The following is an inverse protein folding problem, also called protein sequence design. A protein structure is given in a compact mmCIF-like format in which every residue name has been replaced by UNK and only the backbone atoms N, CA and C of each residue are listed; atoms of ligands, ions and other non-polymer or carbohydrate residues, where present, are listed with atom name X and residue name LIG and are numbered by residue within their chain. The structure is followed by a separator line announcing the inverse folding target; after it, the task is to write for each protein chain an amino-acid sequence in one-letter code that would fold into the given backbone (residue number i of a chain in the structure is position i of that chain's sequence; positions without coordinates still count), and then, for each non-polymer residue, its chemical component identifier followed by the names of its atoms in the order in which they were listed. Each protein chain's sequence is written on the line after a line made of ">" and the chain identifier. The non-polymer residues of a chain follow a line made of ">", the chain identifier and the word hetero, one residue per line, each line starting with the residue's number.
data_IF_476610439433
#
_entry.id   IF_476610439433
#
_cell.length_a   1.000
_cell.length_b   1.000
_cell.length_c   1.000
_cell.angle_alpha   90.00
_cell.angle_beta   90.00
_cell.angle_gamma   90.00
#
_symmetry.space_group_name_H-M   'P 1'
#
loop_
_entity.id
_entity.type
_entity.pdbx_description
1 polymer ?
#
# COMPACT_ATOMS: atom_id res chain seq x y z
N UNK A 1 34.46 36.83 -4.59
CA UNK A 1 34.59 37.56 -3.20
C UNK A 1 33.90 39.03 -3.94
N UNK A 2 33.44 39.74 -2.81
CA UNK A 2 32.53 40.72 -2.50
C UNK A 2 31.14 40.63 -2.87
N UNK A 3 30.46 39.98 -1.32
CA UNK A 3 29.40 41.22 -0.51
C UNK A 3 28.52 42.14 -0.75
N UNK A 4 27.28 41.78 -1.29
CA UNK A 4 26.13 41.97 -0.23
C UNK A 4 26.20 43.33 -0.46
N UNK A 5 24.42 43.86 -0.07
CA UNK A 5 23.90 44.94 0.15
C UNK A 5 23.05 46.15 -0.83
N UNK A 6 22.52 46.26 -0.99
CA UNK A 6 21.32 47.13 -1.63
C UNK A 6 19.84 46.70 -0.47
N UNK A 7 20.12 48.13 0.20
CA UNK A 7 19.44 48.35 0.59
C UNK A 7 17.17 47.96 0.48
N UNK A 8 16.44 47.92 1.78
CA UNK A 8 16.20 48.95 2.58
C UNK A 8 15.48 48.71 3.47
N UNK A 9 16.30 49.18 4.30
CA UNK A 9 15.26 49.34 5.59
C UNK A 9 14.05 50.61 5.56
N UNK A 10 12.95 49.92 5.87
CA UNK A 10 11.80 50.70 5.76
C UNK A 10 10.93 50.05 6.63
N UNK A 11 10.94 50.37 7.82
CA UNK A 11 9.91 50.36 9.05
C UNK A 11 9.07 49.43 9.59
N UNK A 12 10.13 48.74 10.46
CA UNK A 12 9.38 48.35 11.79
C UNK A 12 8.21 49.35 12.40
N UNK A 13 6.76 48.74 12.29
CA UNK A 13 5.68 49.92 12.99
C UNK A 13 4.71 48.78 13.59
N UNK A 14 4.93 48.66 15.35
CA UNK A 14 4.23 48.22 15.56
C UNK A 14 2.42 46.97 15.29
N UNK A 15 2.72 45.90 15.90
CA UNK A 15 1.50 46.04 17.52
C UNK A 15 1.65 44.31 17.64
N UNK A 16 2.18 44.21 19.16
CA UNK A 16 2.00 43.01 19.41
C UNK A 16 0.32 43.08 20.01
N UNK A 17 -0.42 42.37 18.97
CA UNK A 17 -2.04 41.95 19.76
C UNK A 17 -1.83 40.51 20.34
N UNK A 18 -1.69 40.04 21.57
CA UNK A 18 -1.62 38.96 21.97
C UNK A 18 -3.89 38.76 21.16
N UNK A 19 -3.45 37.61 20.80
CA UNK A 19 -4.20 36.76 19.99
C UNK A 19 -4.21 35.06 19.89
N UNK A 20 -4.40 34.21 21.05
CA UNK A 20 -4.25 33.01 21.32
C UNK A 20 -5.52 32.33 20.08
N UNK A 21 -4.94 32.24 18.59
CA UNK A 21 -5.52 32.01 17.66
C UNK A 21 -5.74 30.39 17.91
N UNK A 22 -6.53 29.76 18.52
CA UNK A 22 -6.82 28.39 18.43
C UNK A 22 -6.39 27.50 17.70
N UNK A 23 -5.38 26.41 17.81
CA UNK A 23 -5.37 25.60 17.08
C UNK A 23 -6.71 25.17 16.64
N UNK A 24 -7.06 25.31 15.38
CA UNK A 24 -8.14 24.59 14.72
C UNK A 24 -7.23 23.49 13.91
N UNK A 25 -7.17 22.58 15.01
CA UNK A 25 -7.29 21.01 14.28
C UNK A 25 -8.75 20.67 13.98
N UNK A 26 -8.47 20.85 12.92
CA UNK A 26 -9.55 20.10 12.56
C UNK A 26 -9.66 18.56 12.55
N UNK A 27 -10.42 17.71 12.94
CA UNK A 27 -10.28 16.40 13.17
C UNK A 27 -10.19 16.04 11.59
N UNK A 28 -8.73 15.61 11.39
CA UNK A 28 -8.76 14.68 10.84
C UNK A 28 -9.67 13.50 10.43
N UNK A 29 -10.74 13.90 9.86
CA UNK A 29 -11.89 12.53 9.13
C UNK A 29 -10.78 11.47 8.84
N UNK A 30 -10.72 10.68 9.74
CA UNK A 30 -9.50 9.98 8.93
C UNK A 30 -10.39 9.29 7.81
N UNK A 31 -10.31 9.88 6.49
CA UNK A 31 -11.12 9.44 4.90
C UNK A 31 -10.46 8.12 5.35
N UNK A 32 -11.46 6.68 5.21
CA UNK A 32 -11.07 5.47 5.63
C UNK A 32 -10.13 4.95 4.21
N UNK A 33 -8.76 4.79 4.36
CA UNK A 33 -8.22 4.09 4.13
C UNK A 33 -8.59 2.76 2.99
N UNK A 34 -9.42 2.66 2.05
CA UNK A 34 -9.77 1.47 1.13
C UNK A 34 -8.44 1.30 0.31
N UNK A 35 -8.29 -0.37 0.51
CA UNK A 35 -7.66 -1.13 -0.47
C UNK A 35 -8.14 -1.94 -1.03
N UNK A 36 -7.33 -2.91 -2.17
CA UNK A 36 -7.79 -4.13 -2.85
C UNK A 36 -6.95 -4.89 -1.62
N UNK A 37 -7.42 -6.15 -1.39
CA UNK A 37 -6.68 -7.67 -1.33
C UNK A 37 -7.03 -8.37 -2.03
N UNK A 38 -5.67 -9.23 -2.82
CA UNK A 38 -5.67 -10.08 -4.10
C UNK A 38 -5.22 -11.23 -3.37
N UNK A 39 -5.51 -12.66 -3.45
CA UNK A 39 -5.06 -14.15 -3.06
C UNK A 39 -4.64 -14.89 -4.24
N UNK A 40 -3.65 -15.22 -4.09
CA UNK A 40 -2.53 -16.48 -4.76
C UNK A 40 -2.91 -17.95 -4.26
N UNK A 41 -3.12 -18.79 -4.43
CA UNK A 41 -2.59 -20.17 -3.98
C UNK A 41 -2.21 -21.19 -5.00
N UNK A 42 -1.17 -22.06 -5.06
CA UNK A 42 -0.98 -23.07 -5.84
C UNK A 42 -2.09 -24.00 -5.58
N UNK A 43 -2.67 -24.65 -6.31
CA UNK A 43 -3.71 -25.26 -6.88
C UNK A 43 -3.25 -26.99 -6.32
N UNK A 44 -4.58 -27.16 -5.05
CA UNK A 44 -4.54 -28.74 -5.18
C UNK A 44 -4.28 -29.83 -5.86
N UNK A 45 -4.66 -29.47 -7.21
CA UNK A 45 -4.53 -30.52 -8.25
C UNK A 45 -2.99 -30.32 -8.75
N UNK A 46 -1.68 -29.78 -8.04
CA UNK A 46 -0.09 -29.38 -8.49
C UNK A 46 0.27 -31.20 -8.71
N UNK A 47 1.25 -31.50 -9.44
CA UNK A 47 2.01 -32.88 -9.48
C UNK A 47 2.50 -32.96 -7.93
N UNK A 48 2.48 -34.07 -7.09
CA UNK A 48 2.89 -34.42 -5.99
C UNK A 48 4.53 -34.23 -5.55
N UNK A 49 5.11 -34.96 -6.75
CA UNK A 49 6.59 -34.57 -6.98
C UNK A 49 6.66 -33.39 -8.31
N UNK A 50 7.11 -32.39 -7.67
CA UNK A 50 7.93 -31.87 -6.65
C UNK A 50 6.83 -31.66 -5.84
N UNK A 51 5.51 -30.61 -5.99
CA UNK A 51 5.06 -29.70 -5.07
C UNK A 51 4.02 -30.38 -3.95
N UNK A 52 4.34 -31.76 -3.86
CA UNK A 52 3.25 -31.54 -2.38
C UNK A 52 3.09 -31.18 -1.18
N UNK A 53 4.43 -30.41 -0.93
CA UNK A 53 4.43 -29.47 0.39
C UNK A 53 3.61 -28.24 0.04
N UNK A 54 3.61 -27.66 -1.03
CA UNK A 54 3.15 -26.33 -1.48
C UNK A 54 1.83 -26.58 -2.25
N UNK A 55 1.28 -27.55 -2.66
CA UNK A 55 -0.04 -27.76 -2.62
C UNK A 55 -0.99 -26.43 -1.77
N UNK A 56 -2.27 -25.97 -2.03
CA UNK A 56 -3.31 -25.46 -1.16
C UNK A 56 -2.22 -24.19 -0.34
N UNK A 57 -0.71 -23.94 -0.75
CA UNK A 57 -0.22 -23.26 -0.16
C UNK A 57 -0.85 -21.56 -1.02
N UNK A 58 -0.98 -20.70 0.48
CA UNK A 58 -1.86 -19.36 0.19
C UNK A 58 -1.09 -18.27 0.60
N UNK A 59 -1.19 -17.20 -0.60
CA UNK A 59 -0.85 -15.54 0.13
C UNK A 59 -1.43 -14.89 -0.53
N UNK A 60 -1.68 -12.90 0.23
CA UNK A 60 -2.00 -12.02 0.27
C UNK A 60 -1.34 -11.27 -0.70
N UNK A 61 -2.14 -10.19 -1.05
CA UNK A 61 -1.42 -8.93 -1.00
C UNK A 61 -2.77 -8.18 -1.01
N UNK A 62 -2.04 -6.44 -0.50
CA UNK A 62 -2.50 -5.40 -0.37
C UNK A 62 -2.37 -3.96 -1.17
N UNK A 63 -3.16 -3.87 -1.92
CA UNK A 63 -2.68 -2.66 -2.37
C UNK A 63 -4.06 -1.56 -2.43
N UNK A 64 -3.41 -0.26 -1.98
CA UNK A 64 -4.59 0.77 -1.92
C UNK A 64 -5.14 0.87 -3.49
N UNK A 65 -6.48 1.65 -2.73
CA UNK A 65 -7.80 1.84 -4.29
C UNK A 65 -8.93 0.33 -4.23
N UNK A 66 -9.99 1.27 -4.90
CA UNK A 66 -11.12 0.27 -5.08
C UNK A 66 -11.36 -0.51 -6.15
N UNK A 67 -10.14 0.31 -7.38
CA UNK A 67 -10.54 0.07 -9.10
C UNK A 67 -9.93 -1.49 -9.38
N UNK A 68 -10.26 -1.84 -10.24
CA UNK A 68 -9.76 -3.41 -11.15
C UNK A 68 -8.41 -3.21 -10.96
N UNK A 69 -7.79 -2.05 -11.12
CA UNK A 69 -6.08 -2.07 -11.58
C UNK A 69 -5.62 -2.01 -9.97
N UNK A 70 -6.38 -1.80 -8.98
CA UNK A 70 -5.95 -1.80 -7.72
C UNK A 70 -6.06 -3.69 -7.52
N UNK A 71 -6.69 -3.59 -7.73
CA UNK A 71 -7.11 -5.57 -7.47
C UNK A 71 -5.83 -6.46 -8.39
N UNK A 72 -5.85 -5.85 -9.52
CA UNK A 72 -4.49 -6.34 -10.59
C UNK A 72 -3.48 -6.44 -9.00
N UNK A 73 -2.78 -4.82 -9.25
CA UNK A 73 -2.06 -5.04 -8.39
C UNK A 73 -1.25 -5.90 -7.02
N UNK A 74 -2.79 -6.29 -6.47
CA UNK A 74 -3.17 -6.31 -5.18
C UNK A 74 -3.04 -7.85 -5.15
N UNK A 75 -2.96 -8.62 -6.52
CA UNK A 75 -3.01 -10.00 -7.43
C UNK A 75 -1.40 -10.45 -7.23
N UNK A 76 -0.40 -9.71 -7.92
CA UNK A 76 1.02 -9.49 -8.54
C UNK A 76 1.55 -9.03 -7.14
N UNK A 77 1.11 -8.45 -6.05
CA UNK A 77 1.37 -8.56 -4.54
C UNK A 77 1.60 -10.19 -4.35
N UNK A 78 0.34 -10.44 -3.80
CA UNK A 78 0.08 -11.64 -3.77
C UNK A 78 0.63 -12.97 -4.07
N UNK A 79 1.07 -12.72 -5.46
CA UNK A 79 1.76 -13.88 -6.33
C UNK A 79 3.35 -13.59 -5.85
N UNK A 80 3.98 -12.37 -5.70
CA UNK A 80 5.03 -12.39 -4.87
C UNK A 80 5.76 -12.92 -4.18
N UNK A 81 4.39 -12.55 -2.88
CA UNK A 81 4.39 -13.02 -1.33
C UNK A 81 4.24 -14.84 -1.64
N UNK A 82 3.38 -15.25 -2.62
CA UNK A 82 3.37 -16.84 -2.38
C UNK A 82 4.79 -17.21 -3.19
N UNK A 83 5.36 -16.79 -3.79
CA UNK A 83 6.75 -16.97 -4.20
C UNK A 83 8.24 -17.15 -3.46
N UNK A 84 7.92 -16.20 -2.26
CA UNK A 84 8.35 -16.24 -1.50
C UNK A 84 8.39 -17.64 -0.54
N UNK A 85 7.35 -18.26 -0.05
CA UNK A 85 6.98 -18.88 0.63
C UNK A 85 6.40 -20.26 -0.45
N UNK A 86 7.02 -20.70 -1.49
CA UNK A 86 6.97 -21.98 -1.79
C UNK A 86 8.49 -22.16 -1.79
N UNK A 87 8.38 -23.77 -1.74
CA UNK A 87 9.70 -24.47 -1.42
C UNK A 87 10.54 -24.58 -2.89
N UNK A 88 9.54 -24.87 -4.08
CA UNK A 88 10.20 -25.99 -5.45
C UNK A 88 9.13 -24.41 -6.05
N UNK A 89 10.04 -23.60 -6.91
CA UNK A 89 9.58 -22.71 -8.02
C UNK A 89 9.37 -22.94 -9.40
N UNK A 90 9.09 -24.35 -9.88
CA UNK A 90 8.42 -24.94 -10.88
C UNK A 90 7.06 -25.08 -9.87
N UNK A 91 6.55 -24.68 -8.67
CA UNK A 91 5.54 -25.21 -8.67
C UNK A 91 4.70 -23.92 -8.71
N UNK A 92 5.20 -22.85 -8.98
CA UNK A 92 4.71 -21.39 -9.36
C UNK A 92 3.88 -21.48 -10.90
N UNK A 93 3.99 -22.84 -11.65
CA UNK A 93 3.53 -22.55 -13.00
C UNK A 93 1.74 -23.57 -12.62
N UNK A 94 1.37 -23.92 -11.10
CA UNK A 94 0.29 -24.16 -11.02
C UNK A 94 -0.20 -23.20 -10.17
N UNK A 95 -0.16 -21.56 -9.84
CA UNK A 95 -0.29 -20.80 -9.20
C UNK A 95 -1.52 -19.99 -9.73
N UNK A 96 -2.94 -20.19 -8.74
CA UNK A 96 -4.49 -19.95 -9.24
C UNK A 96 -4.58 -18.45 -8.34
N UNK A 97 -4.77 -17.18 -9.19
CA UNK A 97 -5.10 -16.44 -8.67
C UNK A 97 -6.58 -15.63 -9.10
N UNK A 98 -7.08 -16.75 -9.50
CA UNK A 98 -8.66 -16.11 -9.86
C UNK A 98 -9.55 -16.04 -8.95
N UNK A 99 -9.40 -16.16 -7.82
CA UNK A 99 -10.70 -15.44 -6.78
C UNK A 99 -10.67 -14.11 -7.23
N UNK A 100 -11.91 -13.81 -6.56
CA UNK A 100 -12.16 -12.40 -6.51
C UNK A 100 -11.01 -11.34 -5.40
N UNK A 101 -10.78 -10.16 -5.93
CA UNK A 101 -10.19 -8.90 -4.64
C UNK A 101 -11.46 -8.47 -3.63
N UNK A 102 -10.93 -8.96 -2.75
CA UNK A 102 -12.07 -8.49 -1.23
C UNK A 102 -11.37 -6.82 -1.06
N UNK A 103 -12.65 -5.99 -1.23
CA UNK A 103 -12.50 -4.36 -0.70
C UNK A 103 -12.23 -4.27 0.30
N UNK A 104 -10.73 -4.31 1.40
CA UNK A 104 -10.97 -3.62 2.70
C UNK A 104 -10.66 -1.97 3.43
N UNK A 105 -11.35 -1.78 4.51
CA UNK A 105 -11.57 -0.63 4.26
C UNK A 105 -11.43 -0.08 6.25
N UNK A 106 -10.42 0.64 5.61
CA UNK A 106 -9.08 0.66 7.47
C UNK A 106 -9.43 2.22 8.01
N UNK A 107 -9.87 1.94 9.44
CA UNK A 107 -10.79 3.47 9.69
C UNK A 107 -9.30 4.25 10.08
#
# INVERSE_FOLDING_TARGET
>A
MTIVTRNAARLIRLAAVAGFMSFAVAPAAHAAKVSQEGRCSIKESAPADPCKADRGRTATGVYPGKSHEACTEAKKLARTNLEARVSNKACMAYTDCSKPCKVIESQ
#
